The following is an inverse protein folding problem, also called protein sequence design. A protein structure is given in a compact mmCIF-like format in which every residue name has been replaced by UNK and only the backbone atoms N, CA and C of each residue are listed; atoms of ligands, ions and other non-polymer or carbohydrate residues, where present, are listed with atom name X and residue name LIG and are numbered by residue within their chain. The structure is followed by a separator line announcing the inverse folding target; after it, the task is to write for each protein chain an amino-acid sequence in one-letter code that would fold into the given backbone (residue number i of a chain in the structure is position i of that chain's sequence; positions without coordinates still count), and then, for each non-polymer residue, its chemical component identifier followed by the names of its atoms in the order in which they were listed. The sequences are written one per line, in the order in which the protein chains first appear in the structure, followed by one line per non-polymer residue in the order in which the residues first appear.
data_IF_734169713344
#
_entry.id   IF_734169713344
#
_cell.length_a   1.000
_cell.length_b   1.000
_cell.length_c   1.000
_cell.angle_alpha   90.00
_cell.angle_beta   90.00
_cell.angle_gamma   90.00
#
_symmetry.space_group_name_H-M   'P 1'
#
loop_
_entity.id
_entity.type
_entity.pdbx_description
1 polymer ?
#
# COMPACT_ATOMS: atom_id res chain seq x y z
N UNK A 1 -10.30 -15.13 -18.32
CA UNK A 1 -9.31 -13.72 -17.62
C UNK A 1 -10.50 -12.08 -17.15
N UNK A 2 -10.85 -12.21 -16.45
CA UNK A 2 -12.36 -11.35 -16.28
C UNK A 2 -11.36 -10.23 -15.65
N UNK A 3 -11.37 -9.00 -15.68
CA UNK A 3 -10.84 -7.80 -15.24
C UNK A 3 -11.57 -7.36 -14.27
N UNK A 4 -10.58 -7.47 -12.86
CA UNK A 4 -11.38 -6.71 -11.55
C UNK A 4 -12.35 -5.47 -11.75
N UNK A 5 -12.40 -5.48 -12.77
CA UNK A 5 -14.18 -4.17 -13.33
C UNK A 5 -14.76 -5.02 -13.61
N UNK A 6 -14.83 -6.24 -14.14
CA UNK A 6 -16.18 -6.62 -14.81
C UNK A 6 -16.74 -7.58 -13.64
N UNK A 7 -15.97 -7.97 -12.67
CA UNK A 7 -16.79 -8.66 -11.39
C UNK A 7 -17.38 -7.60 -10.79
N UNK A 8 -17.41 -6.34 -10.83
CA UNK A 8 -18.75 -5.70 -10.18
C UNK A 8 -19.65 -5.31 -10.94
N UNK A 9 -19.90 -5.57 -12.21
CA UNK A 9 -20.85 -5.58 -12.54
C UNK A 9 -22.22 -6.47 -12.47
N UNK A 10 -21.55 -7.61 -11.90
CA UNK A 10 -22.60 -8.46 -10.85
C UNK A 10 -22.72 -9.08 -9.87
N UNK A 11 -22.14 -8.06 -9.24
CA UNK A 11 -22.47 -7.62 -7.83
C UNK A 11 -23.27 -6.93 -7.50
N UNK A 12 -24.31 -7.51 -6.44
CA UNK A 12 -25.78 -7.10 -6.72
C UNK A 12 -25.46 -5.47 -5.41
N UNK A 13 -26.29 -4.25 -6.06
CA UNK A 13 -25.83 -3.25 -5.22
C UNK A 13 -26.03 -2.87 -4.22
N UNK A 14 -24.73 -2.43 -3.74
CA UNK A 14 -24.69 -1.03 -2.25
C UNK A 14 -24.90 -1.90 -1.28
N UNK A 15 -26.08 -2.52 -0.47
CA UNK A 15 -26.98 -2.30 0.87
C UNK A 15 -25.42 -3.83 1.37
N UNK A 16 -24.53 -4.45 0.53
CA UNK A 16 -24.22 -5.53 1.71
C UNK A 16 -22.69 -4.86 1.55
N UNK A 17 -22.02 -3.54 0.96
CA UNK A 17 -20.67 -3.13 1.11
C UNK A 17 -20.89 -2.22 1.68
N UNK A 18 -22.28 -1.44 2.03
CA UNK A 18 -22.70 -0.47 2.90
C UNK A 18 -22.43 -1.39 3.93
N UNK A 19 -23.58 -2.39 4.61
CA UNK A 19 -23.90 -3.05 5.72
C UNK A 19 -22.21 -3.57 6.40
N UNK A 20 -21.31 -3.76 5.43
CA UNK A 20 -19.74 -4.80 5.91
C UNK A 20 -19.22 -3.26 6.09
N UNK A 21 -19.12 -2.02 5.53
CA UNK A 21 -18.01 -1.15 6.18
C UNK A 21 -18.84 -0.28 7.44
N UNK A 22 -19.81 0.17 7.25
CA UNK A 22 -20.73 0.32 9.05
C UNK A 22 -20.27 -0.89 10.16
N UNK A 23 -20.34 -2.25 9.68
CA UNK A 23 -20.27 -2.84 10.36
C UNK A 23 -19.13 -2.68 11.12
N UNK A 24 -18.25 -3.04 10.50
CA UNK A 24 -16.79 -2.52 10.52
C UNK A 24 -16.31 -1.32 11.33
N UNK A 25 -17.08 -0.04 11.06
CA UNK A 25 -17.17 1.03 11.73
C UNK A 25 -17.56 0.55 13.13
N UNK A 26 -18.54 0.15 13.81
CA UNK A 26 -19.00 -0.36 14.68
C UNK A 26 -18.45 -1.39 15.57
N UNK A 27 -17.57 -2.34 14.92
CA UNK A 27 -16.67 -3.00 15.18
C UNK A 27 -15.45 -2.09 16.16
N UNK A 28 -14.86 -1.28 15.25
CA UNK A 28 -13.72 -0.34 15.30
C UNK A 28 -13.77 0.72 16.43
N UNK A 29 -15.58 1.12 16.90
CA UNK A 29 -16.00 2.15 17.62
C UNK A 29 -16.04 1.18 19.18
N UNK A 30 -16.09 -0.27 18.89
CA UNK A 30 -16.40 -1.18 20.32
C UNK A 30 -14.93 -1.53 20.75
N UNK A 31 -13.91 -1.46 19.84
CA UNK A 31 -12.74 -1.89 19.96
C UNK A 31 -11.63 -0.90 20.96
N UNK A 32 -11.79 0.37 20.23
CA UNK A 32 -11.91 1.53 20.66
C UNK A 32 -12.57 1.89 22.23
N UNK A 33 -13.71 2.00 22.47
CA UNK A 33 -14.19 1.90 23.84
C UNK A 33 -14.22 0.67 24.55
N UNK A 34 -13.35 -0.16 24.49
CA UNK A 34 -12.95 -1.41 25.58
C UNK A 34 -11.67 -1.54 25.72
N UNK A 35 -10.87 -0.98 24.44
CA UNK A 35 -8.90 -0.42 24.93
C UNK A 35 -9.02 0.73 25.86
N UNK A 36 -10.00 1.54 25.57
CA UNK A 36 -9.60 3.36 26.31
C UNK A 36 -10.40 2.73 27.97
N UNK A 37 -11.26 1.66 27.88
CA UNK A 37 -11.51 1.45 29.40
C UNK A 37 -10.58 0.71 30.24
N UNK A 38 -9.46 -0.24 29.40
CA UNK A 38 -8.76 -1.03 29.83
C UNK A 38 -7.37 -0.13 29.95
N UNK A 39 -7.43 1.12 29.42
CA UNK A 39 -6.50 2.49 29.50
C UNK A 39 -6.92 2.86 31.10
N UNK A 40 -7.89 3.22 31.06
CA UNK A 40 -8.57 3.93 32.46
C UNK A 40 -8.18 3.15 33.48
N UNK A 41 -8.82 1.72 33.53
CA UNK A 41 -8.36 0.52 34.65
C UNK A 41 -6.84 0.42 34.97
N UNK A 42 -5.66 0.67 33.48
CA UNK A 42 -4.65 0.37 33.83
C UNK A 42 -4.01 1.56 34.85
N UNK A 43 -4.73 2.88 34.11
CA UNK A 43 -4.29 4.05 35.15
C UNK A 43 -4.71 4.56 36.34
N UNK A 44 -5.67 4.07 36.52
CA UNK A 44 -6.06 3.68 38.08
C UNK A 44 -5.25 2.71 39.10
N UNK A 45 -4.50 1.65 38.36
CA UNK A 45 -4.17 0.71 38.85
C UNK A 45 -2.54 1.30 39.33
N UNK A 46 -2.28 2.01 38.10
CA UNK A 46 -1.12 2.91 38.70
C UNK A 46 -1.13 3.88 39.62
N UNK A 47 -1.64 4.69 39.71
CA UNK A 47 -2.42 5.40 40.29
C UNK A 47 -2.01 4.81 42.20
N UNK A 48 -3.49 3.74 42.51
CA UNK A 48 -3.62 3.14 43.43
C UNK A 48 -2.03 2.63 44.15
N UNK A 49 -0.95 1.80 42.96
CA UNK A 49 0.59 1.85 43.87
C UNK A 49 1.20 2.96 43.91
N UNK A 50 0.95 4.00 42.98
CA UNK A 50 1.97 5.34 43.15
C UNK A 50 1.89 6.22 44.87
N UNK A 51 0.58 5.56 45.07
CA UNK A 51 -0.28 5.79 46.41
C UNK A 51 0.67 5.07 47.70
N UNK A 52 0.59 4.28 47.09
CA UNK A 52 1.24 2.88 47.73
C UNK A 52 2.47 3.38 48.59
N UNK A 53 3.88 4.14 47.80
CA UNK A 53 5.20 4.42 48.19
C UNK A 53 4.45 5.23 49.33
N UNK A 54 3.91 5.63 49.50
CA UNK A 54 4.22 6.65 51.07
C UNK A 54 3.74 5.91 52.10
N UNK A 55 3.32 4.99 51.79
CA UNK A 55 3.32 3.39 52.95
C UNK A 55 4.32 2.69 52.99
N UNK A 56 5.02 2.68 51.61
CA UNK A 56 6.57 1.64 51.93
C UNK A 56 7.11 2.31 52.40
N UNK A 57 7.41 3.80 52.14
CA UNK A 57 8.89 4.39 52.89
C UNK A 57 8.17 4.77 54.68
N UNK A 58 7.05 4.74 54.94
CA UNK A 58 6.70 4.53 56.73
C UNK A 58 6.55 3.44 56.83
N UNK A 59 7.42 2.04 56.18
CA UNK A 59 7.27 0.98 56.76
C UNK A 59 6.11 0.05 57.17
N UNK A 60 5.01 0.64 56.13
CA UNK A 60 3.82 0.63 56.70
C UNK A 60 3.05 -0.58 55.58
N UNK A 61 3.47 0.01 54.29
CA UNK A 61 3.13 -0.84 53.56
C UNK A 61 3.09 -2.62 53.36
N UNK A 62 2.78 -3.42 53.00
CA UNK A 62 2.99 -5.16 52.61
C UNK A 62 4.15 -5.13 51.39
N UNK A 63 4.00 -4.00 50.71
CA UNK A 63 5.38 -3.89 49.57
C UNK A 63 6.52 -3.45 49.80
N UNK A 64 7.52 -4.39 49.54
CA UNK A 64 9.34 -3.98 49.25
C UNK A 64 9.35 -2.91 48.49
N UNK A 65 10.31 -2.28 48.54
CA UNK A 65 10.34 -0.72 47.70
C UNK A 65 10.94 -0.86 46.27
N UNK A 66 11.57 -2.16 46.16
CA UNK A 66 11.85 -2.71 45.14
C UNK A 66 10.24 -3.36 44.28
N UNK A 67 9.84 -4.01 44.71
CA UNK A 67 8.51 -4.53 44.36
C UNK A 67 7.28 -3.89 43.90
N UNK A 68 7.50 -2.53 45.05
CA UNK A 68 6.62 -1.75 44.37
C UNK A 68 7.10 -0.86 43.29
N UNK A 69 8.41 -0.08 43.27
CA UNK A 69 8.53 0.24 42.05
C UNK A 69 8.77 -0.54 40.61
N UNK A 70 8.73 -1.89 40.54
CA UNK A 70 8.97 -2.68 39.45
C UNK A 70 7.27 -3.03 39.06
N UNK A 71 6.33 -2.82 39.76
CA UNK A 71 4.88 -3.02 40.04
C UNK A 71 4.68 -1.54 39.17
N UNK A 72 4.94 -0.17 39.72
CA UNK A 72 4.50 0.77 39.15
C UNK A 72 5.09 0.80 37.44
N UNK A 73 6.33 0.53 37.34
CA UNK A 73 6.75 0.81 35.81
C UNK A 73 5.97 -0.11 34.62
N UNK A 74 5.42 -1.70 35.49
CA UNK A 74 4.96 -2.46 34.82
C UNK A 74 3.71 -1.98 34.47
N UNK A 75 2.37 -1.20 35.35
CA UNK A 75 1.66 -0.73 34.87
C UNK A 75 1.40 0.54 34.46
N UNK A 76 2.69 1.62 34.12
CA UNK A 76 2.84 2.58 33.39
C UNK A 76 3.20 2.20 31.93
N UNK A 77 3.91 0.94 31.53
CA UNK A 77 3.95 0.70 30.51
C UNK A 77 2.69 0.16 30.15
N UNK A 78 2.15 -0.64 30.79
CA UNK A 78 0.91 -1.41 30.10
C UNK A 78 -0.13 -0.18 30.12
N UNK A 79 -0.51 0.60 30.81
CA UNK A 79 -1.26 2.04 30.67
C UNK A 79 -0.86 3.07 29.40
N UNK A 80 0.51 3.02 29.03
CA UNK A 80 0.87 3.45 27.82
C UNK A 80 1.08 2.33 26.43
N UNK A 81 0.89 1.17 26.65
CA UNK A 81 0.56 0.57 25.54
C UNK A 81 -0.56 0.74 25.15
N UNK A 82 -1.64 0.84 25.82
CA UNK A 82 -2.87 0.66 25.52
C UNK A 82 -3.28 1.85 25.44
N UNK A 83 -2.60 3.09 25.74
CA UNK A 83 -3.03 4.52 24.89
C UNK A 83 -2.60 4.52 23.52
N UNK A 84 -1.58 3.93 23.38
CA UNK A 84 -0.65 3.98 22.05
C UNK A 84 -1.77 2.84 21.11
N UNK A 85 -2.14 1.69 21.30
CA UNK A 85 -3.22 0.97 20.65
C UNK A 85 -4.82 2.11 20.87
N UNK A 86 -4.93 2.52 21.33
CA UNK A 86 -6.55 3.38 21.45
C UNK A 86 -6.12 4.62 20.13
N UNK A 87 -4.94 5.10 20.35
CA UNK A 87 -4.57 5.92 18.94
C UNK A 87 -4.98 5.62 17.88
N UNK A 88 -3.86 4.25 17.73
CA UNK A 88 -4.05 3.08 16.38
C UNK A 88 -5.39 3.23 15.86
N UNK A 89 -6.48 2.99 17.29
CA UNK A 89 -7.71 2.21 16.58
C UNK A 89 -8.69 4.37 16.16
N UNK A 90 -8.28 4.68 16.60
CA UNK A 90 -9.15 5.97 16.67
C UNK A 90 -8.43 6.53 15.37
N UNK A 91 -7.41 6.29 14.71
CA UNK A 91 -6.51 6.45 13.21
C UNK A 91 -7.73 5.93 12.20
N UNK A 92 -7.38 4.63 12.57
CA UNK A 92 -8.34 3.08 11.71
C UNK A 92 -9.89 3.76 11.88
N UNK A 93 -10.50 4.21 13.06
CA UNK A 93 -11.71 4.62 13.09
C UNK A 93 -11.86 5.57 12.03
N UNK A 94 -11.35 6.84 12.23
CA UNK A 94 -11.32 7.89 11.24
C UNK A 94 -11.37 7.48 9.71
N UNK A 95 -10.15 7.05 9.62
CA UNK A 95 -10.31 6.85 7.88
C UNK A 95 -11.22 5.69 7.28
N UNK A 96 -11.89 4.45 8.27
CA UNK A 96 -12.70 4.00 8.20
C UNK A 96 -14.18 4.76 7.73
N UNK A 97 -14.49 5.52 8.73
CA UNK A 97 -15.76 6.65 8.80
C UNK A 97 -15.84 7.77 7.13
N UNK A 98 -14.40 8.38 7.09
CA UNK A 98 -14.32 8.61 5.67
C UNK A 98 -14.53 7.67 4.38
N UNK A 99 -14.48 6.46 4.32
CA UNK A 99 -15.03 5.48 3.24
C UNK A 99 -16.45 5.29 3.50
N UNK A 100 -16.94 5.09 4.99
CA UNK A 100 -18.23 5.30 4.89
C UNK A 100 -19.28 6.09 4.46
N UNK A 101 -18.83 7.33 4.89
CA UNK A 101 -19.64 8.78 4.02
C UNK A 101 -19.24 8.93 2.64
N UNK A 102 -18.13 8.07 1.67
CA UNK A 102 -17.54 8.21 0.77
C UNK A 102 -18.39 6.94 -0.09
N UNK A 103 -18.60 5.93 0.62
CA UNK A 103 -18.91 4.44 -0.20
C UNK A 103 -19.79 4.36 -1.26
N UNK A 104 -20.68 5.62 -1.12
CA UNK A 104 -21.60 5.67 -2.70
C UNK A 104 -21.00 6.23 -3.30
N UNK A 105 -20.70 6.98 -3.06
CA UNK A 105 -19.33 7.81 -4.67
C UNK A 105 -18.25 7.26 -4.77
N UNK A 106 -17.72 5.86 -4.09
CA UNK A 106 -17.18 5.61 -4.79
C UNK A 106 -17.08 4.36 -5.70
N UNK A 107 -18.17 3.90 -5.14
CA UNK A 107 -19.03 2.68 -5.82
C UNK A 107 -19.54 2.93 -7.37
N UNK A 108 -20.52 3.78 -7.19
CA UNK A 108 -20.65 4.84 -8.76
C UNK A 108 -19.78 5.29 -9.47
N UNK A 109 -18.72 5.56 -8.76
CA UNK A 109 -17.26 5.56 -9.94
C UNK A 109 -16.87 4.38 -10.39
N UNK A 110 -16.48 3.48 -9.29
CA UNK A 110 -15.87 2.08 -10.12
C UNK A 110 -16.90 1.41 -11.11
N UNK A 111 -18.20 1.67 -10.48
CA UNK A 111 -19.36 0.78 -12.03
C UNK A 111 -19.35 1.80 -13.18
N UNK A 112 -18.88 3.09 -12.96
CA UNK A 112 -18.91 3.90 -14.22
C UNK A 112 -17.54 3.56 -14.78
N UNK A 113 -16.29 3.21 -14.50
CA UNK A 113 -15.24 2.65 -14.85
C UNK A 113 -15.54 1.54 -15.68
N UNK A 114 -16.25 0.70 -14.83
CA UNK A 114 -16.54 -1.08 -15.71
C UNK A 114 -16.82 -0.97 -16.86
N UNK A 115 -18.05 0.15 -16.15
CA UNK A 115 -18.54 -0.01 -18.09
C UNK A 115 -18.05 0.63 -19.43
N UNK A 116 -17.50 1.93 -18.77
CA UNK A 116 -16.20 2.71 -19.41
C UNK A 116 -15.17 2.02 -19.95
N UNK A 117 -14.47 1.21 -19.34
CA UNK A 117 -13.18 0.85 -19.65
C UNK A 117 -12.90 -0.34 -20.76
N UNK A 118 -14.15 -1.22 -21.31
CA UNK A 118 -13.26 -2.21 -22.37
C UNK A 118 -13.11 -1.10 -23.49
N UNK A 119 -14.32 -0.05 -23.21
CA UNK A 119 -14.38 0.75 -24.71
C UNK A 119 -13.62 2.07 -24.90
N UNK A 120 -12.60 2.41 -23.81
CA UNK A 120 -12.00 3.79 -23.49
C UNK A 120 -10.94 3.57 -24.05
N UNK A 121 -10.38 4.81 -24.71
CA UNK A 121 -9.36 5.41 -25.45
C UNK A 121 -8.17 4.51 -24.29
N UNK A 122 -6.98 4.51 -24.79
CA UNK A 122 -5.79 4.30 -24.11
C UNK A 122 -5.38 4.95 -23.15
N UNK A 123 -5.27 6.30 -23.29
CA UNK A 123 -5.04 7.22 -22.69
C UNK A 123 -6.02 7.19 -21.43
N UNK A 124 -7.36 6.97 -21.65
CA UNK A 124 -8.53 6.76 -20.38
C UNK A 124 -8.13 5.95 -19.85
N UNK A 125 -7.83 4.74 -20.05
CA UNK A 125 -7.59 3.61 -19.90
C UNK A 125 -6.54 3.94 -18.51
N UNK A 126 -5.54 4.63 -18.68
CA UNK A 126 -4.26 4.75 -17.74
C UNK A 126 -5.05 5.73 -16.88
N UNK A 127 -5.93 6.83 -16.82
CA UNK A 127 -6.61 7.51 -15.91
C UNK A 127 -6.90 6.51 -14.76
N UNK A 128 -7.53 5.95 -16.02
CA UNK A 128 -8.67 4.80 -14.53
C UNK A 128 -7.69 4.14 -13.65
N UNK A 129 -7.11 3.44 -14.21
CA UNK A 129 -5.97 2.33 -13.34
C UNK A 129 -4.99 3.32 -12.58
N UNK A 130 -4.45 4.71 -12.69
CA UNK A 130 -3.69 5.63 -12.07
C UNK A 130 -4.85 6.21 -11.02
N UNK A 131 -6.31 6.13 -11.48
CA UNK A 131 -7.12 6.28 -10.12
C UNK A 131 -7.08 5.08 -9.20
N UNK A 132 -7.52 3.95 -9.44
CA UNK A 132 -7.56 2.41 -9.06
C UNK A 132 -6.51 1.92 -8.19
N UNK A 133 -5.43 2.19 -8.68
CA UNK A 133 -4.44 1.67 -8.13
C UNK A 133 -3.36 2.85 -7.33
N UNK A 134 -2.64 3.00 -5.82
CA UNK A 134 -2.27 3.94 -5.33
C UNK A 134 -0.55 3.49 -5.76
N UNK A 135 -0.21 2.19 -5.71
CA UNK A 135 1.03 2.30 -6.05
C UNK A 135 0.81 1.06 -7.17
N UNK A 136 1.84 1.14 -8.50
CA UNK A 136 2.35 -0.35 -9.28
C UNK A 136 3.53 -0.15 -9.51
N UNK A 137 4.07 -1.46 -9.01
CA UNK A 137 5.70 -1.95 -8.88
C UNK A 137 5.82 -3.19 -9.67
N UNK A 138 6.94 -3.09 -10.01
CA UNK A 138 7.97 -4.13 -11.72
C UNK A 138 9.08 -4.16 -10.68
N UNK A 139 9.34 -5.34 -10.66
CA UNK A 139 10.42 -6.17 -10.03
C UNK A 139 10.93 -7.25 -10.94
N UNK A 140 12.33 -7.35 -10.86
CA UNK A 140 12.94 -8.19 -11.66
C UNK A 140 11.92 -9.50 -12.30
N UNK A 141 12.24 -9.74 -13.33
CA UNK A 141 11.87 -10.76 -13.91
C UNK A 141 10.01 -10.34 -14.42
N UNK A 142 9.62 -9.13 -14.51
CA UNK A 142 8.27 -8.55 -15.18
C UNK A 142 7.64 -8.99 -14.04
N UNK A 143 7.73 -9.31 -12.88
CA UNK A 143 6.58 -9.27 -11.56
C UNK A 143 5.70 -7.88 -11.44
N UNK A 144 4.28 -7.82 -11.56
CA UNK A 144 3.68 -6.67 -11.15
C UNK A 144 2.92 -6.61 -9.93
N UNK A 145 3.38 -6.03 -9.28
CA UNK A 145 2.79 -5.60 -7.74
C UNK A 145 1.74 -4.94 -8.08
N UNK A 146 0.37 -4.87 -7.04
CA UNK A 146 -0.65 -3.47 -7.13
C UNK A 146 -0.54 -3.63 -5.75
N UNK A 147 -1.22 -2.45 -5.50
CA UNK A 147 -1.56 -1.44 -4.28
C UNK A 147 -2.49 -1.06 -4.81
N UNK A 148 -3.89 -1.48 -4.64
CA UNK A 148 -4.88 -0.79 -4.50
C UNK A 148 -5.31 0.55 -3.66
N UNK A 149 -6.01 1.48 -4.58
CA UNK A 149 -6.08 3.00 -3.66
C UNK A 149 -7.17 2.34 -1.93
N UNK A 150 -6.85 2.52 -1.04
CA UNK A 150 -7.65 2.16 -0.03
C UNK A 150 -8.70 2.49 -0.21
N UNK A 151 -9.65 3.54 -0.33
CA UNK A 151 -10.94 4.16 -1.13
C UNK A 151 -12.00 2.95 -1.56
N UNK A 152 -11.24 2.02 -2.16
CA UNK A 152 -11.39 0.64 -3.12
C UNK A 152 -11.40 -0.32 -2.72
N UNK A 153 -10.67 -0.43 -1.78
CA UNK A 153 -10.03 -1.98 -1.01
C UNK A 153 -11.75 -3.15 -0.48
N UNK A 154 -12.73 -2.12 -0.33
CA UNK A 154 -14.06 -2.25 0.35
C UNK A 154 -14.99 -3.07 -1.17
N UNK A 155 -14.40 -2.60 -1.95
CA UNK A 155 -15.06 -3.12 -3.22
C UNK A 155 -14.37 -4.51 -4.10
N UNK A 156 -13.17 -4.85 -3.36
CA UNK A 156 -12.30 -5.83 -4.04
C UNK A 156 -12.24 -7.10 -3.11
N UNK A 157 -12.48 -6.60 -1.86
CA UNK A 157 -12.79 -8.17 -1.00
C UNK A 157 -14.03 -8.34 -1.21
N UNK A 158 -14.80 -8.27 -1.65
CA UNK A 158 -16.44 -8.92 -1.82
C UNK A 158 -15.79 -9.72 -3.09
N UNK A 159 -15.24 -8.93 -3.77
CA UNK A 159 -15.18 -9.83 -5.11
C UNK A 159 -14.17 -10.65 -4.45
N UNK A 160 -14.50 -12.22 -4.16
CA UNK A 160 -13.51 -13.29 -3.54
C UNK A 160 -12.63 -13.54 -4.25
N UNK A 161 -11.00 -12.94 -4.41
CA UNK A 161 -9.49 -13.47 -4.84
C UNK A 161 -9.53 -14.40 -4.46
N UNK A 162 -9.91 -15.97 -4.09
CA UNK A 162 -9.44 -16.69 -4.09
C UNK A 162 -8.60 -17.43 -4.56
N UNK A 163 -7.54 -17.17 -4.24
CA UNK A 163 -6.20 -17.75 -5.36
C UNK A 163 -5.80 -16.39 -6.34
N UNK A 164 -5.31 -15.68 -5.68
CA UNK A 164 -3.43 -15.32 -6.11
C UNK A 164 -3.01 -13.85 -5.16
N UNK A 165 -2.10 -14.08 -3.87
CA UNK A 165 -1.47 -13.07 -3.71
C UNK A 165 -0.55 -13.61 -4.89
N UNK A 166 -0.27 -12.68 -5.30
CA UNK A 166 0.93 -12.76 -6.64
C UNK A 166 0.62 -13.28 -7.40
N UNK A 167 0.38 -12.99 -8.95
CA UNK A 167 0.92 -13.13 -10.49
C UNK A 167 -0.30 -13.01 -11.32
N UNK A 168 -1.10 -11.73 -12.05
CA UNK A 168 -1.89 -11.41 -13.03
C UNK A 168 -0.34 -11.72 -14.24
N UNK A 169 0.29 -12.35 -14.52
CA UNK A 169 1.31 -12.10 -15.69
C UNK A 169 -0.53 -11.92 -16.99
N UNK A 170 -0.36 -10.32 -16.82
CA UNK A 170 -0.91 -9.76 -17.79
C UNK A 170 0.03 -9.50 -19.46
N UNK A 171 0.05 -10.85 -20.17
CA UNK A 171 0.81 -10.68 -21.48
C UNK A 171 0.41 -9.25 -22.11
N UNK A 172 1.75 -8.42 -21.97
CA UNK A 172 1.82 -7.35 -22.94
C UNK A 172 3.06 -8.03 -24.01
N UNK A 173 2.74 -8.47 -24.94
CA UNK A 173 3.23 -8.38 -25.73
C UNK A 173 4.12 -6.99 -25.98
N UNK A 174 5.62 -6.95 -26.14
CA UNK A 174 6.43 -6.07 -26.54
C UNK A 174 6.23 -5.66 -27.92
N UNK A 175 6.27 -4.13 -27.93
CA UNK A 175 6.55 -3.67 -29.14
C UNK A 175 7.93 -3.71 -29.55
N UNK A 176 8.37 -3.88 -30.83
CA UNK A 176 9.55 -4.20 -31.17
C UNK A 176 10.90 -3.11 -30.93
N UNK A 177 11.79 -3.99 -30.45
CA UNK A 177 13.08 -2.81 -30.00
C UNK A 177 13.25 -2.25 -31.29
N UNK A 178 13.67 -0.91 -31.51
CA UNK A 178 14.03 0.10 -32.18
C UNK A 178 15.29 -0.39 -32.02
N UNK A 179 16.25 -1.16 -32.94
CA UNK A 179 17.42 -0.89 -32.49
C UNK A 179 18.42 0.26 -32.74
N UNK A 180 19.26 1.02 -32.53
CA UNK A 180 19.90 2.02 -32.98
C UNK A 180 20.41 1.81 -33.79
N UNK A 181 20.61 2.13 -35.08
CA UNK A 181 21.24 1.99 -36.35
C UNK A 181 23.00 1.85 -35.98
N UNK A 182 23.80 1.13 -35.92
CA UNK A 182 25.18 0.62 -35.35
C UNK A 182 24.97 0.98 -36.90
N UNK A 183 26.78 1.64 -37.41
CA UNK A 183 27.34 2.11 -38.12
C UNK A 183 28.02 0.61 -39.00
N UNK A 184 28.25 1.06 -40.35
CA UNK A 184 29.10 -0.21 -40.74
C UNK A 184 29.90 -0.14 -41.38
N UNK A 185 30.48 -1.33 -40.44
CA UNK A 185 31.91 -1.56 -40.51
C UNK A 185 32.30 -3.17 -41.43
N UNK A 186 32.71 -3.49 -42.54
CA UNK A 186 33.06 -4.13 -42.97
C UNK A 186 34.03 -4.13 -43.91
N UNK A 187 35.49 -4.43 -43.64
CA UNK A 187 36.19 -5.33 -43.87
C UNK A 187 37.07 -5.18 -45.11
N UNK A 188 38.67 -4.91 -44.62
CA UNK A 188 39.17 -5.41 -45.76
C UNK A 188 39.61 -6.51 -46.75
N UNK A 189 39.76 -6.89 -47.77
CA UNK A 189 40.80 -7.76 -48.85
C UNK A 189 40.97 -7.74 -50.17
N UNK A 190 42.39 -7.48 -49.92
CA UNK A 190 43.34 -8.00 -50.89
C UNK A 190 42.61 -7.71 -52.41
N UNK A 191 43.76 -6.36 -53.13
CA UNK A 191 45.09 -7.26 -53.74
C UNK A 191 46.04 -5.83 -54.24
N UNK A 192 47.32 -5.86 -54.57
CA UNK A 192 48.19 -5.28 -55.21
C UNK A 192 48.43 -4.93 -56.69
N UNK A 193 48.23 -3.90 -57.17
CA UNK A 193 49.46 -3.90 -58.08
C UNK A 193 49.59 -2.21 -58.48
N UNK A 194 50.80 -1.51 -59.00
CA UNK A 194 51.19 -0.92 -59.77
C UNK A 194 51.16 0.81 -59.45
N UNK A 195 52.22 1.06 -59.23
CA UNK A 195 52.59 2.74 -59.06
C UNK A 195 52.59 3.15 -60.52
N UNK A 196 52.42 4.35 -61.02
CA UNK A 196 52.97 5.07 -61.88
C UNK A 196 53.51 6.46 -61.53
N UNK A 197 54.78 6.85 -61.78
CA UNK A 197 55.56 8.46 -61.59
C UNK A 197 55.09 8.98 -62.25
N UNK A 198 55.09 10.64 -61.88
CA UNK A 198 55.48 11.59 -62.46
C UNK A 198 56.18 12.71 -61.30
N UNK A 199 57.39 12.40 -60.74
CA UNK A 199 58.23 13.73 -61.21
C UNK A 199 57.41 15.10 -60.69
N UNK A 200 58.06 15.71 -59.37
CA UNK A 200 59.42 16.21 -59.13
C UNK A 200 59.52 17.68 -59.80
N UNK A 201 59.42 18.66 -59.07
CA UNK A 201 60.47 19.87 -58.85
C UNK A 201 60.16 20.52 -57.66
N UNK A 202 60.85 21.37 -57.03
CA UNK A 202 61.31 21.64 -55.56
C UNK A 202 61.82 23.43 -55.95
N UNK A 203 61.61 24.10 -55.23
CA UNK A 203 62.44 25.13 -54.48
C UNK A 203 61.98 25.73 -53.24
N UNK A 204 62.66 25.93 -52.24
CA UNK A 204 62.98 26.32 -51.09
C UNK A 204 63.08 28.29 -51.19
N UNK A 205 62.56 28.89 -50.62
CA UNK A 205 63.22 29.35 -49.38
C UNK A 205 61.94 30.45 -48.78
#
# INVERSE_FOLDING_TARGET
TGMLLNTIQDTPKDESIEKRVLAEVKDLERQLADTRKQADEAAKAQEALEMEVSRCLMGQSQFTAEMLSKLIEQAAQKHKALNHTAAELEQKLADQKKIADGVQTYYDRFLGWSMEFGMASLARKRIIIAQLFKRIELDRGYNLHFEVDWNYEQFIDSVNVKGKQGITAVGITLPPKVRPKAGKTAKASQTAKNGRKRKAEPISA
#
